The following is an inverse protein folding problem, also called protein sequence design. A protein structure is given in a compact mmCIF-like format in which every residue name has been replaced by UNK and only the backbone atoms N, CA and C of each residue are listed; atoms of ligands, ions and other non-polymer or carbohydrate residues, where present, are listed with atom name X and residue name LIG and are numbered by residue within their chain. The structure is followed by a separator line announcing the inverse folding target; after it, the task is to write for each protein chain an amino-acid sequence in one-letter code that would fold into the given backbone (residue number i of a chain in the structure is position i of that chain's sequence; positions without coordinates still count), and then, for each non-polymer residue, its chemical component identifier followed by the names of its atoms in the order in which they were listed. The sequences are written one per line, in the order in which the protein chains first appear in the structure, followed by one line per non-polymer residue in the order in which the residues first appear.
data_IF_293248141970
#
_entry.id   IF_293248141970
#
_cell.length_a   1.000
_cell.length_b   1.000
_cell.length_c   1.000
_cell.angle_alpha   90.00
_cell.angle_beta   90.00
_cell.angle_gamma   90.00
#
_symmetry.space_group_name_H-M   'P 1'
#
loop_
_entity.id
_entity.type
_entity.pdbx_description
1 polymer ?
#
# COMPACT_ATOMS: atom_id res chain seq x y z
N UNK A 1 8.77 21.26 41.49
CA UNK A 1 9.47 20.50 41.35
C UNK A 1 9.46 19.98 40.08
N UNK A 2 10.39 19.52 39.31
CA UNK A 2 10.36 19.21 37.94
C UNK A 2 10.30 17.74 37.98
N UNK A 3 9.38 16.75 37.85
CA UNK A 3 9.30 15.25 38.37
C UNK A 3 10.02 14.84 36.53
N UNK A 4 11.28 15.05 36.96
CA UNK A 4 12.16 14.39 35.26
C UNK A 4 11.43 12.83 35.38
N UNK A 5 11.20 12.64 34.12
CA UNK A 5 11.20 11.15 33.48
C UNK A 5 12.06 10.67 34.03
N UNK A 6 11.90 9.55 34.65
CA UNK A 6 13.28 8.53 34.77
C UNK A 6 13.77 8.16 33.82
N UNK A 7 15.09 7.98 32.97
CA UNK A 7 15.71 7.53 31.64
C UNK A 7 15.15 6.38 32.01
N UNK A 8 14.43 5.46 32.84
CA UNK A 8 14.13 4.21 32.04
C UNK A 8 12.52 4.02 30.93
N UNK A 9 11.99 5.23 31.24
CA UNK A 9 10.64 5.85 30.78
C UNK A 9 11.22 6.29 29.60
N UNK A 10 11.87 7.31 29.19
CA UNK A 10 13.14 7.60 27.71
C UNK A 10 13.21 6.57 26.94
N UNK A 11 13.87 5.50 27.63
CA UNK A 11 14.04 4.28 26.62
C UNK A 11 13.32 3.58 26.07
N UNK A 12 11.90 3.09 26.76
CA UNK A 12 10.85 2.50 26.61
C UNK A 12 9.81 3.06 25.55
N UNK A 13 9.97 4.72 25.41
CA UNK A 13 9.43 5.48 24.96
C UNK A 13 9.93 5.61 23.16
N UNK A 14 11.05 5.71 23.56
CA UNK A 14 11.79 5.71 22.34
C UNK A 14 12.01 4.51 21.50
N UNK A 15 12.21 3.44 22.16
CA UNK A 15 11.83 1.56 21.89
C UNK A 15 10.29 1.71 20.86
N UNK A 16 9.10 2.49 21.53
CA UNK A 16 7.82 2.08 20.95
C UNK A 16 7.74 2.99 19.51
N UNK A 17 8.54 4.15 19.74
CA UNK A 17 8.47 4.66 18.62
C UNK A 17 9.32 4.10 17.06
N UNK A 18 10.40 3.37 17.88
CA UNK A 18 11.38 2.54 16.77
C UNK A 18 10.72 1.50 15.85
N UNK A 19 9.87 0.79 17.06
CA UNK A 19 8.76 0.21 16.35
C UNK A 19 7.74 0.46 15.50
N UNK A 20 7.47 1.60 15.67
CA UNK A 20 6.26 2.32 15.33
C UNK A 20 6.56 2.62 13.38
N UNK A 21 7.79 3.05 13.75
CA UNK A 21 8.46 3.14 12.43
C UNK A 21 8.92 2.52 11.78
N UNK A 22 9.64 1.28 11.83
CA UNK A 22 9.66 0.31 11.36
C UNK A 22 8.29 -0.60 10.86
N UNK A 23 7.40 -0.96 11.93
CA UNK A 23 5.84 -0.73 11.07
C UNK A 23 5.47 -0.20 9.99
N UNK A 24 5.46 1.41 9.89
CA UNK A 24 4.85 2.40 8.86
C UNK A 24 6.03 2.74 7.72
N UNK A 25 7.71 2.03 7.89
CA UNK A 25 8.50 1.54 6.36
C UNK A 25 7.89 0.47 5.92
N UNK A 26 7.95 -0.71 6.54
CA UNK A 26 7.19 -1.86 6.07
C UNK A 26 5.38 -1.85 5.03
N UNK A 27 4.97 -0.80 5.73
CA UNK A 27 3.84 -0.62 4.86
C UNK A 27 3.81 0.66 4.21
N UNK A 28 5.14 1.07 3.78
CA UNK A 28 4.99 2.32 2.95
C UNK A 28 5.63 1.28 1.54
N UNK A 29 6.64 0.55 2.26
CA UNK A 29 7.42 -0.51 0.58
C UNK A 29 6.07 -1.37 0.07
N UNK A 30 4.79 -1.84 0.68
CA UNK A 30 3.95 -2.86 0.06
C UNK A 30 3.25 -1.64 -0.63
N UNK A 31 2.97 -0.61 0.30
CA UNK A 31 2.15 0.35 -0.84
C UNK A 31 2.64 0.72 -2.03
N UNK A 32 3.79 1.40 -2.04
CA UNK A 32 4.51 1.51 -3.45
C UNK A 32 4.78 0.09 -4.06
N UNK A 33 5.07 -0.95 -3.55
CA UNK A 33 4.90 -1.82 -4.29
C UNK A 33 4.00 -2.23 -5.30
N UNK A 34 2.82 -2.24 -4.26
CA UNK A 34 1.53 -2.20 -5.44
C UNK A 34 1.01 -1.36 -6.19
N UNK A 35 1.47 -0.50 -5.88
CA UNK A 35 0.73 0.92 -7.09
C UNK A 35 1.95 0.56 -7.70
N UNK A 36 3.20 0.58 -7.73
CA UNK A 36 4.15 0.32 -8.99
C UNK A 36 3.57 -1.20 -9.74
N UNK A 37 3.36 -2.29 -9.52
CA UNK A 37 2.68 -3.19 -10.11
C UNK A 37 1.30 -3.00 -10.58
N UNK A 38 0.30 -1.88 -10.14
CA UNK A 38 -1.05 -1.44 -10.58
C UNK A 38 -0.98 -0.66 -11.79
N UNK A 39 0.46 0.20 -11.88
CA UNK A 39 0.52 1.38 -12.63
C UNK A 39 1.44 0.59 -14.34
N UNK A 40 2.04 -0.71 -13.76
CA UNK A 40 2.88 -1.72 -14.92
C UNK A 40 1.54 -2.46 -15.62
N UNK A 41 0.44 -3.09 -14.62
CA UNK A 41 -0.72 -3.47 -15.47
C UNK A 41 -1.40 -2.39 -16.47
N UNK A 42 -1.89 -1.43 -15.90
CA UNK A 42 -2.08 -0.39 -16.47
C UNK A 42 -1.82 -0.46 -17.98
N UNK A 43 -0.70 -0.48 -17.53
CA UNK A 43 -0.17 0.28 -18.75
C UNK A 43 0.28 -0.62 -20.08
N UNK A 44 0.47 -1.84 -19.50
CA UNK A 44 0.11 -3.15 -20.60
C UNK A 44 -1.25 -3.13 -20.92
N UNK A 45 -1.91 -2.90 -20.33
CA UNK A 45 -3.43 -3.36 -20.42
C UNK A 45 -3.72 -1.98 -21.68
N UNK A 46 -3.32 -0.46 -21.70
CA UNK A 46 -3.45 0.51 -22.54
C UNK A 46 -2.67 -0.14 -23.69
N UNK A 47 -1.35 -0.47 -23.86
CA UNK A 47 -0.59 -0.72 -25.17
C UNK A 47 -1.73 -2.54 -26.11
N UNK A 48 -1.85 -2.97 -25.60
CA UNK A 48 -3.16 -4.37 -25.60
C UNK A 48 -3.97 -3.85 -26.37
N UNK A 49 -5.01 -2.87 -25.78
CA UNK A 49 -6.30 -2.36 -26.24
C UNK A 49 -5.92 -1.47 -27.28
N UNK A 50 -4.59 -0.89 -27.45
CA UNK A 50 -4.34 0.41 -28.75
C UNK A 50 -4.03 -1.24 -29.83
N UNK A 51 -3.04 -1.93 -29.65
CA UNK A 51 -3.19 -3.07 -30.64
C UNK A 51 -4.27 -3.48 -30.84
N UNK A 52 -5.25 -4.08 -30.52
CA UNK A 52 -6.63 -4.70 -30.47
C UNK A 52 -7.07 -3.46 -31.39
N UNK A 53 -6.94 -2.51 -31.54
CA UNK A 53 -7.91 -1.11 -31.70
C UNK A 53 -7.61 -0.83 -33.45
N UNK A 54 -6.02 -1.27 -33.45
CA UNK A 54 -5.36 -0.43 -35.02
C UNK A 54 -5.16 -1.85 -35.90
N UNK A 55 -4.70 -3.02 -35.28
CA UNK A 55 -4.49 -3.97 -35.88
C UNK A 55 -5.58 -5.50 -35.94
N UNK A 56 -6.53 -5.21 -35.21
CA UNK A 56 -7.53 -6.31 -34.61
C UNK A 56 -8.38 -6.76 -35.78
N UNK A 57 -8.49 -5.88 -36.69
CA UNK A 57 -9.03 -6.18 -38.29
C UNK A 57 -8.59 -7.47 -39.02
N UNK A 58 -7.23 -7.28 -38.88
CA UNK A 58 -5.89 -7.83 -39.56
C UNK A 58 -5.31 -9.13 -38.71
N UNK A 59 -5.93 -9.38 -37.88
CA UNK A 59 -5.31 -10.54 -36.93
C UNK A 59 -6.46 -11.66 -37.23
N UNK A 60 -5.94 -13.34 -37.32
CA UNK A 60 -6.35 -14.18 -37.21
C UNK A 60 -7.48 -13.76 -35.91
N UNK A 61 -8.13 -15.10 -35.38
CA UNK A 61 -9.28 -15.30 -34.84
C UNK A 61 -8.94 -15.71 -33.58
N UNK A 62 -7.35 -16.06 -33.65
CA UNK A 62 -6.76 -17.34 -32.80
C UNK A 62 -5.90 -16.03 -32.16
N UNK A 63 -5.38 -15.19 -33.32
CA UNK A 63 -4.02 -13.87 -32.24
C UNK A 63 -5.09 -12.66 -31.75
N UNK A 64 -6.45 -12.35 -31.92
CA UNK A 64 -7.22 -11.56 -31.44
C UNK A 64 -7.72 -12.18 -29.73
N UNK A 65 -7.92 -13.84 -29.90
CA UNK A 65 -8.87 -13.96 -28.54
C UNK A 65 -6.98 -14.53 -27.76
N UNK A 66 -6.17 -14.70 -28.24
CA UNK A 66 -4.84 -14.65 -27.43
C UNK A 66 -4.90 -13.49 -26.56
N UNK A 67 -4.33 -12.15 -27.84
CA UNK A 67 -4.51 -10.50 -27.16
C UNK A 67 -6.05 -10.27 -25.61
N UNK A 68 -6.94 -10.94 -25.97
CA UNK A 68 -8.05 -10.51 -25.41
C UNK A 68 -8.02 -11.15 -24.08
N UNK A 69 -7.27 -12.41 -24.23
CA UNK A 69 -6.92 -13.16 -23.01
C UNK A 69 -6.08 -12.37 -21.99
N UNK A 70 -5.00 -12.17 -22.64
CA UNK A 70 -3.68 -11.51 -22.35
C UNK A 70 -4.12 -10.25 -21.32
N UNK A 71 -5.48 -9.11 -21.57
CA UNK A 71 -6.00 -8.01 -21.52
C UNK A 71 -6.35 -8.40 -20.83
N UNK A 72 -7.16 -9.59 -20.30
CA UNK A 72 -8.64 -9.71 -19.19
C UNK A 72 -7.56 -10.32 -18.08
N UNK A 73 -6.17 -11.32 -18.25
CA UNK A 73 -5.38 -11.56 -16.85
C UNK A 73 -4.54 -10.72 -16.38
N UNK A 74 -4.13 -9.69 -17.32
CA UNK A 74 -3.63 -7.93 -16.91
C UNK A 74 -4.37 -7.11 -16.18
N UNK A 75 -6.10 -7.50 -16.31
CA UNK A 75 -6.74 -6.69 -15.60
C UNK A 75 -7.27 -7.35 -14.13
N UNK A 76 -6.98 -8.93 -14.23
CA UNK A 76 -7.29 -9.27 -13.16
C UNK A 76 -6.21 -9.37 -12.04
N UNK A 77 -4.73 -9.28 -12.72
CA UNK A 77 -3.46 -8.96 -11.94
C UNK A 77 -3.57 -7.33 -11.34
N UNK A 78 -3.90 -6.10 -11.99
CA UNK A 78 -4.02 -5.04 -11.80
C UNK A 78 -5.42 -4.76 -10.15
N UNK A 79 -6.61 -5.55 -10.79
CA UNK A 79 -7.55 -5.56 -9.64
C UNK A 79 -6.51 -6.05 -8.35
N UNK A 80 -6.23 -7.61 -8.41
CA UNK A 80 -5.67 -8.09 -7.00
C UNK A 80 -4.31 -6.94 -6.59
N UNK A 81 -3.41 -5.99 -7.32
CA UNK A 81 -2.49 -5.03 -7.01
C UNK A 81 -3.65 -3.88 -6.56
N UNK A 82 -4.66 -3.69 -6.64
CA UNK A 82 -5.40 -2.49 -5.80
C UNK A 82 -6.18 -3.19 -5.22
N UNK A 83 -6.46 -4.04 -4.78
CA UNK A 83 -6.92 -4.27 -3.60
C UNK A 83 -5.65 -4.69 -2.37
N UNK A 84 -4.73 -4.83 -3.20
CA UNK A 84 -3.87 -4.93 -1.85
C UNK A 84 -3.20 -3.43 -1.52
N UNK A 85 -3.27 -2.56 -2.64
CA UNK A 85 -2.97 -0.34 -2.09
C UNK A 85 -3.90 -0.77 -1.10
N UNK A 86 -5.30 -0.98 -1.13
CA UNK A 86 -6.87 -0.83 -0.10
C UNK A 86 -6.08 -1.17 1.27
N UNK A 87 -5.83 -2.92 1.19
CA UNK A 87 -5.60 -3.71 2.77
C UNK A 87 -4.66 -2.22 3.53
N UNK A 88 -3.26 -2.19 2.26
CA UNK A 88 -2.04 -1.53 2.64
C UNK A 88 -2.18 0.04 3.47
N UNK A 89 -3.55 0.96 2.61
CA UNK A 89 -3.86 1.49 3.10
C UNK A 89 -5.08 1.92 4.67
N UNK A 90 -5.69 0.66 4.72
CA UNK A 90 -6.03 0.51 5.86
C UNK A 90 -5.36 -0.09 7.20
N UNK A 91 -4.44 -0.97 6.89
CA UNK A 91 -3.09 -1.42 7.58
C UNK A 91 -2.32 0.26 8.59
N UNK A 92 -1.94 0.97 7.41
CA UNK A 92 -1.92 2.50 7.85
C UNK A 92 -2.59 3.08 8.56
N UNK A 93 -3.90 3.14 8.23
CA UNK A 93 -4.96 3.86 9.34
C UNK A 93 -5.08 3.00 10.69
N UNK A 94 -4.74 1.77 10.65
CA UNK A 94 -5.14 0.93 11.58
C UNK A 94 -3.45 1.21 13.03
N UNK A 95 -2.79 1.76 12.21
CA UNK A 95 -1.57 2.10 12.69
C UNK A 95 -1.25 3.23 13.19
N UNK A 96 -1.49 4.27 12.58
CA UNK A 96 -2.24 5.90 13.05
C UNK A 96 -3.17 5.83 14.10
N UNK A 97 -3.96 4.96 14.39
CA UNK A 97 -5.19 4.73 15.03
C UNK A 97 -4.33 4.47 16.72
N UNK A 98 -3.59 2.96 16.32
CA UNK A 98 -2.93 2.71 17.55
C UNK A 98 -1.83 4.07 18.32
N UNK A 99 -1.10 4.61 17.49
CA UNK A 99 -0.64 5.68 17.89
C UNK A 99 -1.52 6.81 18.36
N UNK A 100 -2.11 7.45 17.94
CA UNK A 100 -3.07 8.22 18.68
C UNK A 100 -3.65 7.79 20.07
N UNK A 101 -4.15 6.56 20.49
CA UNK A 101 -4.20 5.65 21.66
C UNK A 101 -3.15 4.92 22.42
N UNK A 102 -2.37 5.16 21.87
CA UNK A 102 -1.11 4.43 22.99
C UNK A 102 -0.29 5.41 23.05
N UNK A 103 0.52 5.85 22.25
CA UNK A 103 1.84 6.60 22.20
C UNK A 103 1.58 8.13 22.97
N UNK A 104 0.02 8.67 22.57
CA UNK A 104 -0.27 9.64 23.07
C UNK A 104 -1.84 9.86 24.07
N UNK A 105 -1.91 9.11 24.41
CA UNK A 105 -2.59 9.01 25.47
C UNK A 105 -2.50 9.21 26.62
N UNK A 106 -1.06 8.85 27.33
CA UNK A 106 -0.97 9.32 28.07
C UNK A 106 -0.21 10.93 28.14
N UNK A 107 -0.49 11.55 27.70
CA UNK A 107 -0.04 13.15 27.49
C UNK A 107 -1.77 13.87 27.84
N UNK A 108 -2.83 12.64 27.89
CA UNK A 108 -3.70 13.88 28.17
C UNK A 108 -4.38 13.45 30.28
N UNK A 109 -3.45 12.47 30.88
CA UNK A 109 -3.61 12.50 32.28
C UNK A 109 -2.65 13.32 33.35
N UNK A 110 -1.46 13.94 32.54
CA UNK A 110 -0.93 14.76 33.41
C UNK A 110 -1.01 16.15 33.30
N UNK A 111 -2.36 16.34 32.75
CA UNK A 111 -2.67 18.11 32.74
C UNK A 111 -3.97 17.98 33.08
N UNK A 112 -4.42 17.05 34.41
CA UNK A 112 -5.35 17.54 35.76
C UNK A 112 -4.81 17.63 37.17
#
# INVERSE_FOLDING_TARGET
MAGGESGKGMYEKAGKVAEVLREFDTLRGRFWGHYGQARVCARRIALRKEKLEREGENMSAVERMRLMVEIHDLEARKRRHEQGLEQTMEDIARLAKRIGEGLFASEREEGR
#
